data_IF_616502683813
#
_entry.id   IF_616502683813
#
_cell.length_a   1.000
_cell.length_b   1.000
_cell.length_c   1.000
_cell.angle_alpha   90.00
_cell.angle_beta   90.00
_cell.angle_gamma   90.00
#
_symmetry.space_group_name_H-M   'P 1'
#
loop_
_entity.id
_entity.type
_entity.pdbx_description
1 polymer ?
#
# COMPACT_ATOMS: atom_id res chain seq x y z
N UNK A 1 -61.21 54.35 -25.82
CA UNK A 1 -60.80 52.80 -26.71
C UNK A 1 -59.03 52.84 -25.76
N UNK A 2 -59.16 52.63 -24.47
CA UNK A 2 -57.98 52.36 -24.16
C UNK A 2 -57.42 50.96 -23.23
N UNK A 3 -56.72 50.10 -24.53
CA UNK A 3 -55.82 48.99 -24.22
C UNK A 3 -54.44 48.83 -23.32
N UNK A 4 -55.21 48.21 -21.89
CA UNK A 4 -54.01 47.98 -21.37
C UNK A 4 -53.68 46.43 -21.88
N UNK A 5 -51.88 46.87 -21.46
CA UNK A 5 -51.03 45.54 -22.24
C UNK A 5 -50.67 44.69 -20.59
N UNK A 6 -51.45 43.41 -20.32
CA UNK A 6 -50.82 42.95 -19.25
C UNK A 6 -49.23 42.32 -19.83
N UNK A 7 -48.44 42.81 -18.96
CA UNK A 7 -47.31 42.22 -18.73
C UNK A 7 -46.92 40.84 -18.09
N UNK A 8 -46.79 40.24 -18.46
CA UNK A 8 -47.11 38.41 -18.15
C UNK A 8 -45.38 38.33 -17.50
N UNK A 9 -45.03 38.81 -16.39
CA UNK A 9 -43.45 38.38 -15.55
C UNK A 9 -43.47 36.54 -15.41
N UNK A 10 -42.48 35.95 -15.92
CA UNK A 10 -42.44 34.50 -15.79
C UNK A 10 -41.12 34.69 -14.73
N UNK A 11 -41.90 34.21 -13.50
CA UNK A 11 -40.44 33.97 -12.46
C UNK A 11 -40.16 32.26 -12.86
N UNK A 12 -38.60 32.64 -13.42
CA UNK A 12 -37.90 31.23 -13.60
C UNK A 12 -37.29 30.87 -12.16
N UNK A 13 -38.34 30.03 -11.61
CA UNK A 13 -37.59 29.03 -10.33
C UNK A 13 -36.02 28.41 -10.58
N UNK A 14 -35.00 28.82 -10.48
CA UNK A 14 -33.76 28.29 -10.16
C UNK A 14 -34.21 27.33 -8.99
N UNK A 15 -34.27 26.15 -9.66
CA UNK A 15 -34.40 25.23 -9.06
C UNK A 15 -32.56 24.30 -8.45
N UNK A 16 -32.36 25.20 -7.07
CA UNK A 16 -30.59 24.68 -6.61
C UNK A 16 -30.99 23.23 -5.94
N UNK A 17 -29.53 23.19 -6.66
CA UNK A 17 -29.79 21.43 -6.78
C UNK A 17 -29.61 21.27 -5.06
N UNK A 18 -29.57 20.57 -4.60
CA UNK A 18 -28.66 20.30 -3.09
C UNK A 18 -27.56 20.01 -3.46
N UNK A 19 -26.57 20.87 -2.30
CA UNK A 19 -25.39 20.96 -2.91
C UNK A 19 -25.05 19.75 -1.52
N UNK A 20 -24.39 18.15 -2.30
CA UNK A 20 -23.89 17.12 -1.64
C UNK A 20 -22.86 17.36 -0.75
N UNK A 21 -22.60 16.42 0.25
CA UNK A 21 -21.47 16.44 0.71
C UNK A 21 -20.22 15.10 0.37
N UNK A 22 -19.31 16.21 0.31
CA UNK A 22 -17.91 15.35 -0.79
C UNK A 22 -18.09 14.08 -0.05
N UNK A 23 -17.73 12.94 -1.19
CA UNK A 23 -17.20 11.42 -0.67
C UNK A 23 -15.97 11.52 0.73
N UNK A 24 -15.86 11.22 1.29
CA UNK A 24 -14.41 11.56 2.42
C UNK A 24 -13.50 10.02 2.10
N UNK A 25 -12.19 10.49 1.79
CA UNK A 25 -11.15 9.28 1.93
C UNK A 25 -9.94 9.97 2.64
N UNK A 26 -9.71 9.96 3.60
CA UNK A 26 -8.53 10.69 4.82
C UNK A 26 -7.40 9.82 4.49
N UNK A 27 -6.47 10.26 4.88
CA UNK A 27 -4.84 9.86 4.84
C UNK A 27 -4.62 10.42 6.26
N UNK A 28 -3.94 8.69 6.86
CA UNK A 28 -2.82 9.69 8.10
C UNK A 28 -1.68 9.32 7.27
N UNK A 29 -0.93 10.36 6.84
CA UNK A 29 0.52 10.87 6.77
C UNK A 29 1.74 10.83 7.72
N UNK A 30 2.97 11.13 7.23
CA UNK A 30 4.13 11.40 7.69
C UNK A 30 4.82 11.78 6.75
N UNK A 31 4.85 13.59 7.12
CA UNK A 31 5.47 14.19 6.09
C UNK A 31 6.32 14.90 7.00
N UNK A 32 6.82 14.32 7.89
CA UNK A 32 7.76 15.10 8.90
C UNK A 32 8.41 14.10 9.61
N UNK A 33 9.99 13.86 10.45
CA UNK A 33 10.70 13.10 10.64
C UNK A 33 11.47 12.09 9.74
N UNK A 34 12.07 11.13 10.19
CA UNK A 34 12.82 9.70 9.65
C UNK A 34 12.23 8.98 8.43
N UNK A 35 10.99 9.34 8.51
CA UNK A 35 10.17 8.46 7.68
C UNK A 35 9.45 8.94 6.28
N UNK A 36 9.33 10.60 6.43
CA UNK A 36 8.87 11.25 5.44
C UNK A 36 9.33 11.45 4.47
N UNK A 37 10.81 10.63 3.82
CA UNK A 37 11.26 10.41 2.24
C UNK A 37 9.95 9.34 1.81
N UNK A 38 9.78 8.94 2.65
CA UNK A 38 8.62 7.57 2.03
C UNK A 38 7.36 7.54 1.96
N UNK A 39 6.75 8.59 3.24
CA UNK A 39 5.25 9.23 3.63
C UNK A 39 4.96 10.21 2.44
N UNK A 40 5.98 11.01 2.25
CA UNK A 40 5.43 12.27 0.89
C UNK A 40 5.11 11.53 -0.30
N UNK A 41 5.49 11.20 -1.22
CA UNK A 41 5.59 10.87 -2.44
C UNK A 41 4.28 9.85 -2.34
N UNK A 42 3.88 8.89 -1.09
CA UNK A 42 2.42 8.13 -0.91
C UNK A 42 1.87 9.17 -0.89
N UNK A 43 1.46 10.47 -0.18
CA UNK A 43 0.65 11.01 0.41
C UNK A 43 -0.05 11.66 -0.66
N UNK A 44 1.11 12.18 -1.45
CA UNK A 44 1.23 13.40 -2.97
C UNK A 44 -0.18 12.32 -3.86
N UNK A 45 0.43 10.96 -3.84
CA UNK A 45 -0.37 10.39 -4.94
C UNK A 45 -1.42 9.85 -4.74
N UNK A 46 -1.67 10.10 -3.15
CA UNK A 46 -2.87 9.18 -2.86
C UNK A 46 -4.04 10.40 -3.21
N UNK A 47 -3.44 11.83 -2.37
CA UNK A 47 -4.52 13.49 -2.75
C UNK A 47 -4.39 13.26 -4.18
N UNK A 48 -3.32 13.76 -5.11
CA UNK A 48 -3.49 14.09 -6.50
C UNK A 48 -4.73 13.29 -7.28
N UNK A 49 -4.42 12.03 -7.28
CA UNK A 49 -5.22 10.88 -7.93
C UNK A 49 -7.20 11.58 -7.62
N UNK A 50 -7.37 11.68 -6.36
CA UNK A 50 -8.62 12.16 -6.20
C UNK A 50 -8.92 13.81 -6.57
N UNK A 51 -7.83 14.58 -6.69
CA UNK A 51 -7.27 15.97 -7.49
C UNK A 51 -8.00 15.48 -8.70
N UNK A 52 -7.18 14.87 -9.72
CA UNK A 52 -7.42 14.35 -10.78
C UNK A 52 -9.06 13.61 -11.05
N UNK A 53 -9.82 13.31 -10.34
CA UNK A 53 -11.10 12.71 -10.68
C UNK A 53 -12.09 13.91 -10.13
N UNK A 54 -11.61 15.00 -9.29
CA UNK A 54 -12.32 16.43 -9.19
C UNK A 54 -12.65 16.80 -10.46
N UNK A 55 -10.66 17.18 -10.79
CA UNK A 55 -11.00 18.11 -12.01
C UNK A 55 -11.06 17.75 -13.68
N UNK A 56 -11.07 16.16 -13.94
CA UNK A 56 -10.80 15.77 -15.16
C UNK A 56 -12.50 15.09 -14.69
N UNK A 57 -13.27 14.51 -13.48
CA UNK A 57 -14.22 13.51 -14.05
C UNK A 57 -15.21 14.13 -13.01
N UNK A 58 -15.35 15.63 -12.52
CA UNK A 58 -16.04 15.93 -11.39
C UNK A 58 -16.24 15.60 -10.14
N UNK A 59 -15.70 14.74 -9.95
CA UNK A 59 -15.64 13.78 -8.77
C UNK A 59 -15.98 12.01 -8.91
N UNK A 60 -16.45 11.23 -8.26
CA UNK A 60 -17.15 9.83 -8.03
C UNK A 60 -18.26 10.03 -8.34
N UNK A 61 -19.16 9.68 -9.58
CA UNK A 61 -20.53 9.91 -9.98
C UNK A 61 -21.15 10.96 -9.65
N UNK A 62 -20.12 11.78 -9.96
CA UNK A 62 -21.04 13.25 -9.81
C UNK A 62 -20.89 14.12 -8.22
N UNK A 63 -20.25 13.76 -7.27
CA UNK A 63 -20.01 13.72 -6.31
C UNK A 63 -18.33 13.88 -6.07
N UNK A 64 -17.63 15.55 -5.34
CA UNK A 64 -16.54 15.44 -4.81
C UNK A 64 -16.08 14.63 -4.30
N UNK A 65 -15.20 14.81 -4.37
CA UNK A 65 -14.02 13.98 -2.53
C UNK A 65 -13.14 14.85 -2.31
N UNK A 66 -13.09 15.07 -0.88
CA UNK A 66 -12.20 15.45 -0.10
C UNK A 66 -10.74 14.82 0.42
N UNK A 67 -10.06 14.79 0.63
CA UNK A 67 -8.90 14.45 1.52
C UNK A 67 -8.28 14.54 2.50
N UNK A 68 -8.93 14.73 3.75
CA UNK A 68 -8.28 15.11 5.07
C UNK A 68 -7.18 14.78 5.17
N UNK A 69 -6.19 15.07 5.69
CA UNK A 69 -4.86 14.55 6.18
C UNK A 69 -4.40 14.43 7.43
N UNK A 70 -4.30 13.88 8.86
CA UNK A 70 -3.59 13.82 9.75
C UNK A 70 -2.39 13.35 9.88
N UNK A 71 -1.29 14.31 10.30
CA UNK A 71 0.44 14.23 10.69
C UNK A 71 0.43 13.01 11.37
N UNK A 72 0.77 12.02 11.44
CA UNK A 72 0.74 10.98 12.53
C UNK A 72 2.59 10.86 13.05
N UNK A 73 3.30 11.50 12.28
CA UNK A 73 5.12 11.17 12.20
C UNK A 73 5.68 10.13 12.77
N UNK A 74 4.95 9.25 12.15
CA UNK A 74 4.68 7.43 11.96
C UNK A 74 4.55 6.97 13.71
N UNK A 75 4.29 7.79 14.70
CA UNK A 75 3.65 7.85 16.00
C UNK A 75 2.29 6.89 16.06
N UNK A 76 2.51 5.32 16.56
CA UNK A 76 1.37 4.67 16.93
C UNK A 76 0.35 5.13 17.60
N UNK A 77 0.66 6.33 18.90
CA UNK A 77 -0.15 6.59 19.69
C UNK A 77 -1.17 7.79 18.97
N UNK A 78 -0.10 9.07 18.20
CA UNK A 78 -0.57 9.96 17.07
C UNK A 78 -1.58 9.69 16.15
N UNK A 79 -1.45 8.14 15.63
CA UNK A 79 -1.86 7.75 14.69
C UNK A 79 -3.42 7.04 15.09
N UNK A 80 -3.65 6.73 16.90
CA UNK A 80 -4.80 6.96 17.20
C UNK A 80 -5.41 7.79 17.41
N UNK A 81 -4.76 8.59 17.64
CA UNK A 81 -5.53 10.46 17.85
C UNK A 81 -6.16 10.70 16.31
N UNK A 82 -5.51 10.43 15.22
CA UNK A 82 -5.81 10.82 14.04
C UNK A 82 -7.05 10.14 13.60
N UNK A 83 -6.67 9.01 13.92
CA UNK A 83 -8.48 8.12 13.58
C UNK A 83 -9.50 8.61 14.22
N UNK A 84 -9.49 9.05 15.55
CA UNK A 84 -10.36 9.56 16.61
C UNK A 84 -11.02 10.69 16.04
N UNK A 85 -9.84 11.06 15.29
CA UNK A 85 -10.52 13.05 14.69
C UNK A 85 -10.99 12.51 13.67
N UNK A 86 -10.36 11.80 12.35
CA UNK A 86 -11.05 11.28 11.23
C UNK A 86 -12.16 10.76 11.02
N UNK A 87 -12.53 10.20 12.15
CA UNK A 87 -13.91 9.19 12.13
C UNK A 87 -14.93 10.09 12.00
N UNK A 88 -14.62 11.25 12.33
CA UNK A 88 -15.85 12.45 13.29
C UNK A 88 -16.30 12.96 11.37
N UNK A 89 -15.49 12.84 10.39
CA UNK A 89 -15.71 13.54 9.07
C UNK A 89 -16.57 12.70 8.14
N UNK A 90 -16.79 11.62 8.83
CA UNK A 90 -17.83 10.06 8.31
C UNK A 90 -17.08 9.86 6.65
N UNK A 91 -15.90 9.43 7.37
CA UNK A 91 -15.12 8.52 6.30
C UNK A 91 -15.36 7.40 5.31
N UNK A 92 -15.25 7.39 4.50
CA UNK A 92 -15.55 6.19 3.64
C UNK A 92 -14.73 5.07 3.92
N UNK A 93 -13.13 4.93 3.24
CA UNK A 93 -12.09 4.22 3.65
C UNK A 93 -10.84 5.26 4.85
N UNK A 94 -9.94 4.55 4.95
CA UNK A 94 -9.34 5.08 6.32
C UNK A 94 -8.15 4.24 5.59
N UNK A 95 -6.91 4.95 5.55
CA UNK A 95 -5.27 5.11 5.07
C UNK A 95 -5.04 4.83 6.00
N UNK A 96 -4.15 4.25 7.34
CA UNK A 96 -3.45 4.49 7.73
C UNK A 96 -1.77 4.71 7.95
N UNK A 97 -1.40 3.78 7.07
CA UNK A 97 0.05 3.89 6.25
C UNK A 97 0.94 3.45 7.03
N UNK A 98 0.73 2.79 8.17
CA UNK A 98 1.32 2.05 9.39
C UNK A 98 0.63 0.70 10.04
N UNK A 99 1.70 -0.39 9.99
CA UNK A 99 1.43 -1.32 10.88
C UNK A 99 0.99 -1.11 11.80
N UNK A 100 2.09 -0.76 12.42
CA UNK A 100 1.49 -0.15 14.44
C UNK A 100 0.23 0.36 14.50
N UNK A 101 0.51 1.34 13.87
CA UNK A 101 -1.69 2.14 13.68
C UNK A 101 -2.29 1.32 13.23
N UNK A 102 -2.36 0.65 12.32
CA UNK A 102 -3.66 -0.72 12.01
C UNK A 102 -3.73 -1.33 13.06
N UNK A 103 -2.95 -2.45 13.98
CA UNK A 103 -2.89 -3.05 14.85
C UNK A 103 -4.11 -2.45 15.65
N UNK A 104 -3.52 -1.78 16.28
CA UNK A 104 -3.97 -0.23 17.58
C UNK A 104 -5.74 -0.04 16.52
N UNK A 105 -6.12 -0.03 15.61
CA UNK A 105 -7.40 0.06 14.88
C UNK A 105 -8.06 -0.62 14.48
N UNK A 106 -7.68 -1.63 14.64
CA UNK A 106 -8.49 -3.02 13.87
C UNK A 106 -10.02 -3.28 14.70
N UNK A 107 -9.94 -2.99 16.85
CA UNK A 107 -10.70 -3.25 16.96
C UNK A 107 -12.02 -1.83 16.93
N UNK A 108 -11.63 -0.79 17.08
CA UNK A 108 -12.15 0.71 17.10
C UNK A 108 -13.00 0.73 15.16
N UNK A 109 -12.19 0.13 14.14
CA UNK A 109 -12.63 0.36 12.65
C UNK A 109 -14.04 -0.74 12.75
N UNK A 110 -13.82 -1.52 13.31
CA UNK A 110 -15.26 -2.82 13.38
C UNK A 110 -16.10 -2.00 14.05
N UNK A 111 -15.85 -1.81 15.30
CA UNK A 111 -16.76 -0.81 16.08
C UNK A 111 -17.68 -0.03 15.44
N UNK A 112 -17.08 1.13 15.21
CA UNK A 112 -17.75 2.33 14.33
C UNK A 112 -17.94 2.66 12.55
N UNK A 113 -17.45 0.73 12.16
CA UNK A 113 -17.95 0.47 11.02
C UNK A 113 -17.62 1.24 9.48
N UNK A 114 -16.04 1.52 10.17
CA UNK A 114 -15.33 2.19 9.14
C UNK A 114 -14.05 1.17 8.61
N UNK A 115 -14.03 1.14 7.05
CA UNK A 115 -13.44 0.20 6.55
C UNK A 115 -11.91 0.93 6.29
N UNK A 116 -10.96 0.24 6.43
CA UNK A 116 -9.29 0.18 6.40
C UNK A 116 -8.75 -0.56 5.44
N UNK A 117 -7.99 0.31 4.61
CA UNK A 117 -7.27 0.13 3.41
C UNK A 117 -5.42 -0.20 3.92
N UNK A 118 -5.16 -1.25 3.86
CA UNK A 118 -3.78 -1.45 4.05
C UNK A 118 -3.08 -2.33 3.34
N UNK A 119 -3.08 -1.10 1.66
CA UNK A 119 -2.47 -2.17 1.00
C UNK A 119 -1.07 -2.22 1.04
N UNK A 120 -0.52 -3.63 1.10
CA UNK A 120 0.81 -4.04 1.52
C UNK A 120 1.27 -3.67 2.51
N UNK A 121 0.50 -3.58 3.69
CA UNK A 121 1.08 -3.56 5.06
C UNK A 121 -0.29 -3.69 6.45
N UNK A 122 -0.10 -3.55 7.23
CA UNK A 122 -0.76 -3.98 8.15
C UNK A 122 -0.74 -5.44 9.11
N UNK A 123 -1.64 -6.10 9.28
CA UNK A 123 -1.93 -7.07 10.13
C UNK A 123 -1.99 -8.26 8.76
N UNK A 124 -1.29 -9.16 8.51
CA UNK A 124 -1.23 -10.20 7.32
C UNK A 124 -2.83 -11.17 7.84
N UNK A 125 -3.06 -11.58 8.51
CA UNK A 125 -4.02 -12.67 8.89
C UNK A 125 -4.96 -11.73 8.77
N UNK A 126 -5.54 -10.26 8.74
CA UNK A 126 -5.92 -9.71 8.38
C UNK A 126 -6.76 -10.06 6.72
N UNK A 127 -6.47 -10.69 5.71
CA UNK A 127 -6.55 -11.51 4.83
C UNK A 127 -8.07 -12.01 5.23
N UNK A 128 -7.98 -13.19 5.98
CA UNK A 128 -9.34 -13.53 6.76
C UNK A 128 -10.36 -12.34 6.61
N UNK A 129 -11.40 -11.67 5.76
CA UNK A 129 -12.00 -10.88 6.56
C UNK A 129 -13.33 -11.71 6.83
N UNK A 130 -13.39 -13.19 7.38
CA UNK A 130 -14.37 -13.33 8.24
C UNK A 130 -13.98 -13.10 9.36
N UNK A 131 -13.06 -12.65 9.87
CA UNK A 131 -12.39 -12.01 11.25
C UNK A 131 -12.31 -10.74 11.28
N UNK A 132 -11.44 -10.53 9.88
CA UNK A 132 -11.42 -8.86 9.97
C UNK A 132 -12.47 -8.33 9.16
N UNK A 133 -13.70 -8.34 9.33
CA UNK A 133 -14.84 -7.56 8.53
C UNK A 133 -14.15 -6.32 8.57
N UNK A 134 -13.19 -5.23 8.85
CA UNK A 134 -13.08 -3.94 8.13
C UNK A 134 -11.77 -3.67 7.82
N UNK A 135 -10.90 -4.64 7.69
CA UNK A 135 -9.37 -4.36 7.33
C UNK A 135 -9.05 -5.21 6.01
N UNK A 136 -8.79 -4.62 4.52
CA UNK A 136 -8.46 -4.43 3.86
C UNK A 136 -7.03 -4.75 3.07
N UNK A 137 -6.19 -6.12 2.79
CA UNK A 137 -5.02 -5.44 2.90
C UNK A 137 -4.40 -5.93 0.79
N UNK A 138 -5.71 -6.33 -0.09
CA UNK A 138 -5.45 -6.56 -0.84
C UNK A 138 -4.22 -5.31 -1.63
N UNK A 139 -3.43 -5.75 -2.76
CA UNK A 139 -3.55 -6.49 -3.56
C UNK A 139 -2.70 -7.76 -2.80
N UNK A 140 -1.66 -7.44 -2.02
CA UNK A 140 -1.18 -7.96 -1.70
C UNK A 140 -0.83 -7.99 0.06
N UNK A 141 0.09 -8.98 0.71
CA UNK A 141 0.09 -8.88 2.64
C UNK A 141 1.72 -8.97 2.62
N UNK A 142 2.61 -8.84 3.65
CA UNK A 142 3.91 -9.56 4.09
C UNK A 142 4.22 -10.63 3.94
N UNK A 143 3.67 -11.90 4.28
CA UNK A 143 3.45 -13.28 3.77
C UNK A 143 3.51 -13.75 2.18
N UNK A 144 3.01 -12.67 1.87
CA UNK A 144 2.89 -13.28 0.18
C UNK A 144 4.21 -12.35 0.13
N UNK A 145 4.66 -11.30 0.42
CA UNK A 145 5.84 -11.03 0.01
C UNK A 145 7.03 -11.70 0.40
N UNK A 146 7.30 -12.10 1.79
CA UNK A 146 8.43 -13.13 2.21
C UNK A 146 8.29 -14.17 1.33
N UNK A 147 7.46 -15.08 0.97
CA UNK A 147 7.17 -15.85 0.15
C UNK A 147 7.33 -15.66 -1.16
N UNK A 148 7.35 -14.09 -2.10
CA UNK A 148 7.83 -13.45 -2.93
C UNK A 148 9.43 -13.94 -3.11
N UNK A 149 10.15 -13.52 -1.88
CA UNK A 149 11.35 -13.33 -2.19
C UNK A 149 12.09 -14.51 -1.76
N UNK A 150 11.32 -15.96 -1.57
CA UNK A 150 11.84 -17.06 -1.37
C UNK A 150 11.50 -18.07 -2.83
N UNK A 151 10.49 -17.83 -3.42
CA UNK A 151 9.94 -18.04 -4.86
C UNK A 151 11.09 -17.31 -5.94
N UNK A 152 11.57 -16.42 -5.55
CA UNK A 152 12.36 -15.68 -6.35
C UNK A 152 13.78 -15.84 -6.04
N UNK A 153 13.98 -16.51 -4.92
CA UNK A 153 15.29 -17.27 -4.92
C UNK A 153 15.53 -18.81 -5.09
N UNK A 154 14.29 -19.20 -5.26
CA UNK A 154 14.60 -20.78 -5.90
C UNK A 154 13.89 -20.84 -7.36
N UNK A 155 13.83 -19.62 -7.93
CA UNK A 155 13.86 -19.40 -9.46
C UNK A 155 15.09 -19.37 -9.88
N UNK A 156 16.38 -18.54 -8.96
CA UNK A 156 17.70 -18.24 -9.36
C UNK A 156 18.58 -19.46 -8.83
N UNK A 157 18.35 -20.41 -8.34
CA UNK A 157 18.81 -21.53 -8.11
C UNK A 157 18.70 -22.63 -8.03
N UNK A 158 17.95 -22.55 -9.52
CA UNK A 158 17.07 -24.31 -9.96
C UNK A 158 16.35 -25.07 -9.11
N UNK A 159 15.52 -24.02 -8.33
CA UNK A 159 14.26 -24.95 -7.38
C UNK A 159 15.04 -25.32 -6.39
N UNK A 160 16.45 -24.99 -5.65
CA UNK A 160 16.60 -25.71 -4.37
C UNK A 160 17.72 -24.58 -3.92
N UNK A 161 17.33 -24.05 -2.50
CA UNK A 161 18.20 -23.64 -1.56
C UNK A 161 18.31 -24.09 -0.12
N UNK A 162 18.71 -25.20 -0.11
CA UNK A 162 18.89 -26.27 1.01
C UNK A 162 20.45 -26.05 1.12
N UNK A 163 20.36 -25.36 2.17
CA UNK A 163 21.65 -25.25 3.29
C UNK A 163 21.98 -23.76 2.69
N UNK A 164 21.38 -23.11 1.72
CA UNK A 164 22.01 -21.29 1.98
C UNK A 164 21.71 -20.67 3.13
N UNK A 165 22.23 -19.96 3.28
CA UNK A 165 22.35 -18.79 4.83
C UNK A 165 21.22 -17.47 3.93
N UNK A 166 20.54 -17.19 4.44
CA UNK A 166 19.56 -16.03 4.39
C UNK A 166 19.54 -15.26 5.24
N UNK A 167 20.09 -13.85 5.60
CA UNK A 167 19.98 -13.26 6.56
C UNK A 167 18.32 -11.96 6.54
N UNK A 168 17.60 -11.62 7.52
CA UNK A 168 16.38 -11.04 7.42
C UNK A 168 16.60 -9.81 8.54
N UNK A 169 17.21 -8.30 7.58
CA UNK A 169 17.63 -7.45 8.32
C UNK A 169 16.46 -7.10 8.71
N UNK A 170 15.06 -6.80 9.89
CA UNK A 170 14.08 -6.02 10.01
C UNK A 170 13.99 -4.80 10.99
N UNK A 171 13.07 -3.69 10.84
CA UNK A 171 12.88 -2.93 11.94
C UNK A 171 12.10 -3.36 13.07
N UNK A 172 12.74 -3.77 14.24
CA UNK A 172 12.16 -3.73 15.14
C UNK A 172 10.89 -3.26 15.71
N UNK A 173 9.92 -3.49 15.07
CA UNK A 173 8.36 -3.20 15.09
C UNK A 173 7.98 -4.47 14.60
N UNK A 174 6.20 -3.72 15.15
CA UNK A 174 5.17 -4.53 14.52
C UNK A 174 5.54 -5.23 13.00
N UNK A 175 5.61 -4.03 12.22
CA UNK A 175 6.13 -4.26 10.71
C UNK A 175 7.20 -4.57 10.34
N UNK A 176 8.20 -5.03 10.72
CA UNK A 176 9.67 -5.61 10.66
C UNK A 176 9.50 -6.98 11.01
N UNK A 177 8.50 -7.40 12.26
CA UNK A 177 8.26 -8.65 12.68
C UNK A 177 6.85 -9.48 11.68
N UNK A 178 6.39 -8.72 10.87
CA UNK A 178 5.33 -9.69 10.17
C UNK A 178 6.02 -11.00 9.42
N UNK A 179 6.76 -10.73 9.07
CA UNK A 179 7.55 -11.88 8.10
C UNK A 179 8.22 -12.88 8.61
N UNK A 180 8.71 -12.80 10.09
CA UNK A 180 9.46 -14.02 10.71
C UNK A 180 8.43 -14.87 10.34
N UNK A 181 7.82 -15.19 11.28
CA UNK A 181 6.65 -16.83 11.43
C UNK A 181 6.35 -17.38 9.42
N UNK A 182 6.44 -16.76 8.57
CA UNK A 182 6.36 -17.55 7.37
C UNK A 182 7.99 -17.76 7.08
N UNK A 183 8.67 -16.60 7.35
CA UNK A 183 10.33 -16.66 6.52
C UNK A 183 10.56 -18.29 7.29
N UNK A 184 10.65 -18.61 8.86
CA UNK A 184 10.35 -19.67 9.83
C UNK A 184 9.81 -20.48 8.74
N UNK A 185 8.71 -20.97 8.50
CA UNK A 185 7.67 -22.05 8.15
C UNK A 185 8.36 -22.31 6.35
N UNK A 186 8.80 -21.07 5.75
CA UNK A 186 9.77 -21.82 4.41
C UNK A 186 10.96 -22.25 4.56
N UNK A 187 11.80 -21.78 5.70
CA UNK A 187 13.17 -22.38 6.08
C UNK A 187 12.99 -24.01 5.92
N UNK A 188 11.79 -24.39 7.03
CA UNK A 188 12.00 -25.83 7.07
C UNK A 188 11.23 -26.05 6.12
N UNK A 189 10.57 -25.76 5.29
CA UNK A 189 10.01 -26.40 4.73
C UNK A 189 11.13 -26.90 3.11
N UNK A 190 12.13 -25.77 2.93
CA UNK A 190 13.20 -25.58 1.62
C UNK A 190 14.45 -25.85 2.29
N UNK A 191 14.53 -26.23 3.62
CA UNK A 191 15.82 -26.31 4.21
C UNK A 191 17.14 -25.03 4.10
N UNK A 192 16.83 -23.69 4.13
CA UNK A 192 18.10 -22.61 4.26
C UNK A 192 17.91 -22.51 5.76
N UNK A 193 18.62 -21.80 6.47
CA UNK A 193 19.36 -21.22 7.62
C UNK A 193 18.75 -19.92 7.69
N UNK A 194 18.13 -19.52 8.62
CA UNK A 194 17.44 -18.40 8.96
C UNK A 194 18.07 -17.13 9.67
N UNK A 195 18.73 -16.23 9.64
CA UNK A 195 19.22 -15.03 10.41
C UNK A 195 18.87 -14.02 10.70
N UNK A 196 17.84 -13.83 11.84
CA UNK A 196 17.13 -12.52 12.37
C UNK A 196 18.13 -11.41 13.12
N UNK A 197 17.88 -9.83 11.95
CA UNK A 197 18.77 -9.15 12.71
C UNK A 197 17.78 -7.77 13.24
N UNK A 198 17.20 -7.77 13.89
CA UNK A 198 16.71 -6.30 14.53
C UNK A 198 17.50 -4.87 14.56
N UNK A 199 16.82 -3.85 13.66
CA UNK A 199 17.12 -2.61 13.94
C UNK A 199 16.57 -1.91 15.07
N UNK A 200 16.66 -1.46 15.84
CA UNK A 200 15.88 -0.56 16.35
C UNK A 200 15.44 1.21 15.62
N UNK A 201 14.15 1.34 16.09
CA UNK A 201 13.39 2.57 15.65
C UNK A 201 14.96 3.79 16.17
N UNK A 202 15.19 5.07 15.13
CA UNK A 202 14.60 4.69 13.70
C UNK A 202 15.50 4.32 12.49
N UNK A 203 15.92 3.37 12.86
CA UNK A 203 16.76 2.79 11.98
C UNK A 203 18.11 3.42 11.52
N UNK A 204 18.88 3.88 11.79
CA UNK A 204 20.13 4.42 11.77
C UNK A 204 21.20 3.89 12.01
N UNK A 205 21.02 3.50 12.90
CA UNK A 205 22.79 2.56 13.86
C UNK A 205 22.28 1.06 13.65
N UNK A 206 22.68 0.40 12.17
CA UNK A 206 23.16 -0.56 11.98
C UNK A 206 24.39 -1.69 12.07
N UNK A 207 25.40 -0.57 12.38
CA UNK A 207 26.99 -1.10 12.03
C UNK A 207 26.80 -2.56 12.49
N UNK A 208 26.19 -3.03 13.38
CA UNK A 208 26.68 -4.12 14.36
C UNK A 208 25.69 -5.13 13.51
N UNK A 209 24.37 -4.90 12.97
CA UNK A 209 23.99 -6.13 12.09
C UNK A 209 24.70 -6.23 10.67
N UNK A 210 25.31 -5.26 10.29
CA UNK A 210 26.34 -5.49 8.91
C UNK A 210 27.61 -6.06 9.32
N UNK A 211 28.35 -5.47 10.46
CA UNK A 211 29.46 -6.62 10.77
C UNK A 211 28.86 -7.64 11.04
N UNK A 212 27.82 -8.18 11.94
CA UNK A 212 27.58 -9.74 12.16
C UNK A 212 27.09 -10.26 10.82
N UNK A 213 26.11 -9.50 9.39
CA UNK A 213 26.36 -10.34 8.00
C UNK A 213 27.90 -10.59 7.42
N UNK A 214 28.77 -9.65 7.44
CA UNK A 214 30.14 -9.64 7.29
C UNK A 214 30.30 -11.32 7.79
N UNK A 215 30.12 -11.10 9.06
CA UNK A 215 31.30 -12.02 9.95
C UNK A 215 30.25 -13.64 9.48
N UNK A 216 28.98 -13.80 9.60
CA UNK A 216 27.86 -14.81 9.30
C UNK A 216 28.15 -15.07 7.44
N UNK A 217 28.22 -14.30 6.88
CA UNK A 217 28.49 -14.59 5.05
C UNK A 217 27.01 -15.21 4.40
N UNK A 218 26.22 -14.32 4.97
CA UNK A 218 25.03 -15.13 4.35
C UNK A 218 25.06 -15.37 2.96
N UNK A 219 24.13 -16.01 2.21
CA UNK A 219 23.97 -16.10 0.93
C UNK A 219 23.19 -14.81 0.43
N UNK A 220 22.21 -14.52 0.86
CA UNK A 220 21.15 -13.74 0.64
C UNK A 220 20.83 -12.82 1.72
N UNK A 221 20.36 -11.54 1.63
CA UNK A 221 20.01 -10.94 2.45
C UNK A 221 18.50 -9.85 2.61
N UNK A 222 17.74 -10.10 2.92
CA UNK A 222 16.39 -9.20 2.71
C UNK A 222 16.42 -8.39 3.87
N UNK A 223 15.43 -7.56 3.29
CA UNK A 223 15.26 -6.63 4.14
C UNK A 223 14.18 -6.04 4.40
N UNK A 224 13.03 -5.74 6.07
CA UNK A 224 11.82 -5.21 6.36
C UNK A 224 12.07 -3.90 6.61
N UNK A 225 12.85 -3.15 5.93
CA UNK A 225 12.85 -1.69 6.50
C UNK A 225 11.72 -0.34 6.15
N UNK A 226 12.15 0.64 6.22
CA UNK A 226 11.39 1.85 6.24
C UNK A 226 12.12 3.22 6.14
N UNK A 227 11.55 3.89 5.47
CA UNK A 227 12.63 5.47 5.79
C UNK A 227 13.71 5.31 5.34
N UNK A 228 14.82 5.95 6.61
CA UNK A 228 16.38 6.31 6.28
C UNK A 228 17.02 4.80 7.11
N UNK A 229 16.39 4.05 7.67
CA UNK A 229 16.58 2.80 7.84
C UNK A 229 16.89 1.85 6.36
N UNK A 230 15.93 1.83 5.47
CA UNK A 230 16.77 1.72 4.42
C UNK A 230 17.81 2.12 3.80
N UNK A 231 18.26 3.13 3.53
CA UNK A 231 19.45 4.48 3.20
C UNK A 231 20.56 4.02 4.12
N UNK A 232 20.31 3.94 5.27
CA UNK A 232 21.61 2.92 5.86
C UNK A 232 21.88 1.84 5.75
N UNK A 233 20.82 1.02 5.22
CA UNK A 233 21.10 -0.20 4.84
C UNK A 233 21.92 -0.81 3.53
N UNK A 234 21.20 0.20 2.49
CA UNK A 234 22.00 -0.16 1.30
C UNK A 234 23.65 1.09 1.35
N UNK A 235 23.50 1.50 2.01
CA UNK A 235 25.09 2.31 2.25
C UNK A 235 25.88 1.33 2.81
N UNK A 236 25.49 0.95 4.33
CA UNK A 236 26.53 -0.11 4.82
C UNK A 236 26.43 -1.72 4.27
N UNK A 237 25.52 -2.06 3.77
CA UNK A 237 26.01 -3.30 2.43
C UNK A 237 26.92 -3.04 1.94
N UNK A 238 26.82 -1.79 1.42
CA UNK A 238 28.04 -1.54 0.22
C UNK A 238 29.47 -1.43 0.56
N UNK A 239 28.97 -1.11 2.09
CA UNK A 239 30.57 -0.57 3.09
C UNK A 239 31.62 -1.84 3.38
N UNK A 240 30.73 -2.95 3.64
CA UNK A 240 31.03 -4.26 3.48
C UNK A 240 31.65 -5.22 2.48
N UNK A 241 31.30 -4.08 1.44
CA UNK A 241 31.08 -4.66 -0.17
C UNK A 241 30.06 -6.17 -0.08
N UNK A 242 29.19 -6.05 0.29
CA UNK A 242 27.81 -7.07 0.20
C UNK A 242 27.12 -6.80 -1.15
N UNK A 243 27.36 -8.54 -2.13
CA UNK A 243 27.05 -8.26 -3.53
C UNK A 243 25.49 -7.71 -3.63
N UNK A 244 25.30 -6.48 -3.84
CA UNK A 244 23.90 -6.21 -4.06
C UNK A 244 23.19 -6.99 -5.07
N UNK A 245 23.40 -7.97 -6.25
CA UNK A 245 22.33 -8.37 -6.24
C UNK A 245 21.97 -9.46 -5.59
N UNK A 246 22.10 -9.66 -4.57
CA UNK A 246 21.75 -10.76 -3.92
C UNK A 246 20.89 -9.90 -1.97
N UNK A 247 20.75 -8.72 -2.35
CA UNK A 247 20.08 -8.02 -1.53
C UNK A 247 18.39 -7.58 -1.67
N UNK A 248 17.48 -8.05 -1.25
CA UNK A 248 16.43 -7.97 -1.68
C UNK A 248 15.21 -7.21 -0.52
N UNK A 249 15.28 -5.78 -0.56
CA UNK A 249 13.99 -5.48 0.02
C UNK A 249 12.64 -5.62 0.04
N UNK A 250 11.99 -5.27 0.50
CA UNK A 250 10.39 -5.61 0.64
C UNK A 250 9.58 -4.58 -0.15
N UNK A 251 8.52 -4.25 -0.61
CA UNK A 251 7.97 -3.46 -1.29
C UNK A 251 8.24 -1.89 -0.63
N UNK A 252 8.22 -1.92 0.56
CA UNK A 252 8.75 -0.79 1.65
C UNK A 252 9.97 -0.26 1.39
N UNK A 253 10.92 -0.96 1.05
CA UNK A 253 12.51 -0.82 0.26
C UNK A 253 12.72 -0.63 -0.65
N UNK A 254 11.92 -0.42 -1.64
CA UNK A 254 11.93 -0.61 -2.72
C UNK A 254 11.91 0.92 -3.37
N UNK A 255 12.14 2.12 -3.36
CA UNK A 255 11.67 3.56 -3.47
C UNK A 255 13.41 3.97 -4.05
N UNK A 256 13.29 5.31 -5.00
CA UNK A 256 14.07 5.57 -5.52
C UNK A 256 15.01 6.45 -4.29
N UNK A 257 14.60 7.15 -3.17
CA UNK A 257 15.07 7.84 -2.03
C UNK A 257 16.01 6.73 -1.23
N UNK A 258 15.71 5.52 -0.65
CA UNK A 258 16.38 4.27 -0.66
C UNK A 258 17.77 4.14 -0.99
N UNK A 259 17.78 4.19 -2.22
CA UNK A 259 18.93 3.74 -2.97
C UNK A 259 19.73 4.95 -3.83
N UNK A 260 19.16 5.82 -4.00
CA UNK A 260 19.89 7.12 -4.27
C UNK A 260 21.27 7.29 -3.63
N UNK A 261 21.29 7.93 -2.46
CA UNK A 261 22.31 7.88 -1.55
C UNK A 261 23.34 7.13 -1.48
N UNK A 262 23.21 5.65 -2.10
CA UNK A 262 24.80 5.25 -2.41
C UNK A 262 25.20 4.98 -3.59
N UNK A 263 24.61 5.91 -4.53
CA UNK A 263 25.10 5.84 -6.34
C UNK A 263 25.21 4.41 -6.63
N UNK A 264 26.37 4.79 -7.55
CA UNK A 264 26.47 3.17 -8.26
C UNK A 264 26.73 1.87 -7.43
N UNK A 265 26.76 2.41 -6.01
CA UNK A 265 27.12 0.88 -5.37
C UNK A 265 25.79 0.60 -4.93
N UNK A 266 24.54 0.94 -5.20
CA UNK A 266 23.39 0.14 -5.01
C UNK A 266 23.12 -0.82 -6.21
N UNK A 267 23.87 -0.33 -7.52
CA UNK A 267 23.63 -1.31 -8.68
C UNK A 267 22.96 -2.12 -8.26
N UNK A 268 22.02 -2.89 -9.16
CA UNK A 268 21.47 -4.35 -8.71
C UNK A 268 21.06 -4.80 -7.67
N UNK A 269 20.23 -3.56 -6.68
CA UNK A 269 19.76 -4.34 -5.52
C UNK A 269 18.06 -4.39 -5.99
N UNK A 270 17.80 -5.07 -5.60
CA UNK A 270 16.08 -5.99 -5.41
C UNK A 270 15.04 -5.33 -4.68
N UNK A 271 14.23 -5.11 -4.82
CA UNK A 271 12.92 -5.24 -3.95
C UNK A 271 11.59 -6.20 -4.51
N UNK A 272 10.95 -6.87 -3.84
CA UNK A 272 9.65 -7.31 -4.41
C UNK A 272 8.84 -6.61 -4.66
N UNK A 273 7.96 -6.08 -4.99
CA UNK A 273 6.65 -5.28 -5.40
C UNK A 273 5.50 -6.13 -5.98
N UNK A 274 4.42 -5.40 -6.14
CA UNK A 274 3.33 -5.81 -6.54
C UNK A 274 2.42 -4.93 -7.80
N UNK A 275 3.00 -4.29 -7.95
CA UNK A 275 2.98 -3.13 -8.76
C UNK A 275 3.74 -2.92 -9.96
N UNK A 276 3.58 -2.27 -10.69
CA UNK A 276 4.89 -1.67 -12.25
C UNK A 276 5.35 -0.54 -11.72
N UNK A 277 6.33 0.06 -12.15
CA UNK A 277 7.15 1.46 -11.66
C UNK A 277 7.21 2.03 -13.06
N UNK A 278 7.66 3.36 -13.01
CA UNK A 278 7.90 4.22 -13.92
C UNK A 278 6.38 4.93 -14.66
N UNK A 279 6.74 6.05 -15.70
CA UNK A 279 5.52 7.07 -15.69
C UNK A 279 4.94 6.56 -17.72
N UNK A 280 5.07 5.38 -17.99
CA UNK A 280 4.28 5.40 -19.22
C UNK A 280 3.27 4.67 -19.07
N UNK A 281 2.37 5.56 -18.33
CA UNK A 281 0.39 5.27 -18.17
C UNK A 281 0.49 6.28 -18.36
N UNK A 282 -1.08 6.21 -19.26
CA UNK A 282 -1.82 7.63 -19.85
C UNK A 282 -2.52 7.99 -18.11
N UNK A 283 -2.66 7.74 -17.34
CA UNK A 283 -3.36 8.29 -15.58
C UNK A 283 -2.10 9.16 -15.53
N UNK A 284 -1.20 8.94 -15.83
CA UNK A 284 0.17 10.12 -15.12
C UNK A 284 0.04 11.59 -16.15
N UNK A 285 -0.31 11.08 -17.57
CA UNK A 285 -0.38 12.60 -18.34
C UNK A 285 -1.18 13.28 -18.05
N UNK A 286 -2.99 12.45 -17.95
CA UNK A 286 -3.66 13.38 -17.12
C UNK A 286 -3.85 14.22 -16.10
N UNK A 287 -2.55 13.43 -15.27
CA UNK A 287 -2.34 13.85 -14.06
C UNK A 287 -1.44 15.10 -14.03
N UNK A 288 -0.41 15.38 -14.72
CA UNK A 288 -0.05 16.73 -15.54
C UNK A 288 -0.87 17.43 -16.20
N UNK A 289 -1.69 17.19 -16.77
CA UNK A 289 -3.10 17.94 -17.98
C UNK A 289 -3.61 18.50 -16.92
N UNK A 290 -4.31 17.71 -15.57
CA UNK A 290 -5.61 18.31 -14.47
C UNK A 290 -4.99 18.62 -12.95
N UNK A 291 -4.05 18.04 -12.91
CA UNK A 291 -3.61 18.47 -11.45
C UNK A 291 -1.86 19.46 -12.03
N UNK A 292 -1.18 19.06 -12.61
CA UNK A 292 0.13 19.61 -12.23
C UNK A 292 0.30 21.14 -12.50
N UNK A 293 -0.08 21.20 -14.11
CA UNK A 293 -0.12 22.03 -15.05
C UNK A 293 -1.30 23.18 -14.24
N UNK A 294 -2.36 23.05 -13.58
CA UNK A 294 -3.18 23.75 -12.74
C UNK A 294 -2.82 24.25 -11.51
N UNK A 295 -1.99 23.74 -10.75
CA UNK A 295 -1.03 24.07 -9.39
C UNK A 295 -1.94 23.64 -8.64
N UNK A 296 -2.67 22.51 -8.62
CA UNK A 296 -3.48 21.68 -8.00
C UNK A 296 -2.67 20.33 -7.10
N UNK A 297 -1.44 20.19 -7.28
CA UNK A 297 -0.50 19.27 -7.19
C UNK A 297 -0.02 19.15 -5.28
N UNK A 298 -0.79 18.67 -4.55
CA UNK A 298 -0.25 18.23 -3.13
C UNK A 298 1.41 18.14 -2.92
N UNK A 299 2.28 18.06 -3.89
CA UNK A 299 3.63 18.58 -3.84
C UNK A 299 3.68 19.85 -5.20
N UNK A 300 4.90 19.27 -5.43
CA UNK A 300 5.30 19.96 -7.02
C UNK A 300 5.34 19.38 -8.24
N UNK A 301 4.72 18.23 -7.79
CA UNK A 301 4.31 16.65 -9.18
C UNK A 301 5.95 16.34 -9.63
N UNK A 302 6.77 16.69 -8.99
CA UNK A 302 8.49 15.66 -9.12
C UNK A 302 8.66 14.59 -8.74
N UNK A 303 7.68 13.61 -7.90
CA UNK A 303 7.10 12.90 -7.72
C UNK A 303 6.69 11.78 -8.55
N UNK A 304 6.32 12.29 -9.67
CA UNK A 304 5.55 11.50 -10.39
C UNK A 304 5.80 10.37 -11.27
N UNK A 305 5.93 9.32 -11.03
CA UNK A 305 6.43 8.00 -11.74
C UNK A 305 7.89 7.46 -10.62
N UNK A 306 7.88 8.22 -9.48
CA UNK A 306 8.47 7.27 -8.36
C UNK A 306 7.55 6.08 -7.74
N UNK A 307 8.08 4.94 -7.31
CA UNK A 307 7.64 3.82 -6.71
C UNK A 307 6.41 4.30 -5.48
N UNK A 308 6.84 5.08 -4.90
CA UNK A 308 5.84 5.52 -3.77
C UNK A 308 4.78 6.36 -4.08
N UNK A 309 5.00 7.36 -4.67
CA UNK A 309 4.20 8.65 -5.80
C UNK A 309 3.05 7.27 -6.56
N UNK A 310 3.53 6.04 -7.75
CA UNK A 310 2.61 5.66 -8.14
C UNK A 310 1.88 4.44 -7.01
N UNK A 311 2.31 4.16 -5.98
CA UNK A 311 1.44 3.40 -5.30
C UNK A 311 0.07 4.08 -4.32
N UNK A 312 0.68 5.36 -3.84
CA UNK A 312 -0.33 6.12 -3.50
C UNK A 312 -1.28 6.52 -4.41
N UNK A 313 -1.12 6.81 -6.04
CA UNK A 313 -2.15 7.01 -6.66
C UNK A 313 -2.81 5.27 -6.90
N UNK A 314 -2.44 4.62 -6.78
CA UNK A 314 -2.82 2.81 -6.90
C UNK A 314 -3.56 2.33 -5.89
N UNK A 315 -3.67 3.43 -4.54
CA UNK A 315 -4.32 2.70 -3.40
C UNK A 315 -5.49 3.67 -3.17
N UNK A 316 -5.44 5.23 -4.10
CA UNK A 316 -6.43 5.95 -4.29
C UNK A 316 -7.56 5.14 -5.62
N UNK A 317 -6.22 5.11 -6.60
CA UNK A 317 -7.50 4.25 -7.32
C UNK A 317 -8.52 3.33 -6.95
N UNK A 318 -7.84 2.00 -5.98
CA UNK A 318 -8.71 0.99 -5.84
C UNK A 318 -9.75 1.58 -4.83
N UNK A 319 -9.30 2.46 -3.80
CA UNK A 319 -10.47 3.54 -3.26
C UNK A 319 -11.65 3.83 -3.82
N UNK A 320 -11.16 4.64 -5.24
CA UNK A 320 -12.39 5.23 -6.36
C UNK A 320 -12.86 3.97 -6.46
N UNK A 321 -12.46 2.95 -7.27
CA UNK A 321 -13.49 1.50 -7.71
C UNK A 321 -14.44 1.11 -6.79
N UNK A 322 -13.50 1.03 -5.54
CA UNK A 322 -14.49 0.24 -4.76
C UNK A 322 -15.86 1.21 -4.26
N UNK A 323 -15.52 2.82 -4.13
CA UNK A 323 -16.61 3.47 -4.29
C UNK A 323 -17.97 4.02 -5.45
N UNK A 324 -16.86 3.68 -6.58
CA UNK A 324 -18.31 3.70 -7.82
C UNK A 324 -18.79 2.50 -8.04
N UNK A 325 -17.94 1.37 -7.83
CA UNK A 325 -19.12 -0.44 -7.24
C UNK A 325 -20.32 -0.02 -6.50
N UNK A 326 -19.94 0.68 -5.04
CA UNK A 326 -20.69 0.65 -4.08
C UNK A 326 -22.01 1.89 -4.74
N UNK A 327 -21.64 2.78 -4.93
CA UNK A 327 -22.71 3.62 -6.04
C UNK A 327 -23.46 2.98 -7.08
N UNK A 328 -22.57 2.06 -7.96
CA UNK A 328 -23.75 1.09 -8.59
C UNK A 328 -24.77 -0.06 -8.39
N UNK A 329 -23.85 -0.43 -6.99
CA UNK A 329 -24.67 -1.20 -6.63
C UNK A 329 -26.44 -1.00 -5.62
N UNK A 330 -26.05 -0.04 -5.11
CA UNK A 330 -27.06 0.98 -4.41
C UNK A 330 -28.03 2.30 -4.89
N UNK A 331 -27.49 2.49 -6.11
CA UNK A 331 -28.13 3.36 -6.65
C UNK A 331 -28.63 4.85 -6.33
N UNK A 332 -27.20 5.03 -5.04
CA UNK A 332 -26.94 6.49 -4.28
C UNK A 332 -25.46 6.93 -4.83
N UNK A 333 -25.56 8.02 -5.15
CA UNK A 333 -24.34 8.84 -5.33
C UNK A 333 -23.94 9.21 -4.10
N UNK A 334 -24.32 9.82 -3.00
CA UNK A 334 -24.10 9.53 -1.28
C UNK A 334 -24.15 8.32 -0.45
N UNK A 335 -22.46 7.42 -0.50
CA UNK A 335 -22.52 6.53 0.15
C UNK A 335 -21.70 6.57 1.37
N UNK A 336 -22.29 5.27 1.86
CA UNK A 336 -21.72 5.39 3.28
C UNK A 336 -20.57 4.15 3.67
N UNK A 337 -19.72 4.62 4.52
CA UNK A 337 -18.67 3.29 5.02
C UNK A 337 -18.92 2.08 5.20
N UNK A 338 -20.29 1.59 5.29
CA UNK A 338 -21.02 0.20 5.15
C UNK A 338 -21.15 -0.29 3.60
N UNK A 339 -21.54 0.72 2.79
CA UNK A 339 -22.01 0.42 1.44
C UNK A 339 -20.81 0.06 1.03
N UNK A 340 -19.51 1.15 1.51
CA UNK A 340 -18.23 1.37 1.08
C UNK A 340 -17.65 0.10 1.64
N UNK A 341 -17.46 -0.55 2.65
CA UNK A 341 -16.68 -2.06 2.79
C UNK A 341 -16.85 -2.72 2.02
N UNK A 342 -19.30 -3.37 2.61
CA UNK A 342 -19.63 -4.12 1.34
C UNK A 342 -18.91 -3.94 0.13
N UNK A 343 -18.69 -3.14 -0.94
CA UNK A 343 -18.40 -2.94 -2.15
C UNK A 343 -16.53 -3.50 -2.11
N UNK A 344 -15.80 -3.33 -1.22
CA UNK A 344 -14.78 -3.52 -1.21
C UNK A 344 -14.73 -4.98 -0.89
N UNK A 345 -15.42 -5.73 -0.47
CA UNK A 345 -15.60 -6.89 -0.04
C UNK A 345 -16.30 -7.73 -1.14
N UNK A 346 -16.04 -7.39 -2.48
CA UNK A 346 -16.96 -7.59 -3.69
C UNK A 346 -15.58 -7.06 -4.76
N UNK A 347 -14.68 -6.01 -4.43
CA UNK A 347 -13.75 -5.86 -5.45
C UNK A 347 -12.87 -6.59 -6.06
N UNK A 348 -13.14 -6.20 -7.53
CA UNK A 348 -12.92 -7.02 -8.97
C UNK A 348 -12.17 -5.94 -9.92
N UNK A 349 -10.75 -6.10 -9.74
CA UNK A 349 -10.15 -5.24 -10.39
C UNK A 349 -9.05 -6.56 -11.74
N UNK A 350 -9.85 -6.44 -13.06
CA UNK A 350 -9.16 -6.89 -13.64
C UNK A 350 -8.37 -5.95 -15.18
N UNK A 351 -7.32 -6.73 -16.09
CA UNK A 351 -7.08 -5.53 -17.18
C UNK A 351 -7.96 -4.80 -18.11
N UNK A 352 -9.00 -5.29 -18.30
CA UNK A 352 -9.86 -4.17 -18.94
C UNK A 352 -9.92 -3.14 -17.83
N UNK A 353 -10.17 -3.55 -16.66
CA UNK A 353 -10.62 -2.17 -15.73
C UNK A 353 -9.36 -2.01 -15.47
N UNK A 354 -8.48 -1.82 -15.71
CA UNK A 354 -6.87 -0.91 -15.44
C UNK A 354 -6.68 -0.17 -16.73
N UNK A 355 -6.86 -1.23 -18.16
CA UNK A 355 -6.73 -0.52 -19.64
C UNK A 355 -7.93 1.09 -19.01
N UNK A 356 -8.76 0.80 -18.79
CA UNK A 356 -10.00 1.89 -19.03
C UNK A 356 -9.82 2.92 -17.56
N UNK A 357 -8.79 2.55 -16.22
CA UNK A 357 -8.29 3.80 -15.81
C UNK A 357 -6.94 4.50 -16.28
N UNK A 358 -6.56 4.01 -17.45
CA UNK A 358 -5.24 4.75 -17.64
C UNK A 358 -3.79 4.26 -17.48
N UNK A 359 -4.11 2.80 -17.07
CA UNK A 359 -2.99 2.23 -15.77
C UNK A 359 -2.75 0.35 -16.55
N UNK A 360 -2.92 0.41 -17.82
CA UNK A 360 -2.78 -0.92 -18.40
C UNK A 360 -1.22 -1.63 -18.10
N UNK A 361 -1.47 -3.11 -17.49
CA UNK A 361 -0.62 -3.54 -16.59
C UNK A 361 0.35 -3.16 -15.56
N UNK A 362 -0.77 -2.76 -14.57
CA UNK A 362 0.22 -1.36 -13.59
C UNK A 362 0.21 -2.44 -12.57
N UNK A 363 -0.24 -3.65 -12.48
CA UNK A 363 -0.72 -4.41 -11.34
C UNK A 363 -1.43 -5.50 -11.72
N UNK A 364 -1.21 -7.20 -11.19
CA UNK A 364 -2.04 -7.99 -11.21
C UNK A 364 -3.41 -8.16 -11.19
N UNK A 365 -4.17 -8.76 -12.06
CA UNK A 365 -5.73 -8.85 -11.36
C UNK A 365 -5.97 -10.12 -10.50
N UNK A 366 -6.85 -9.22 -9.73
CA UNK A 366 -7.36 -9.52 -8.35
C UNK A 366 -8.78 -9.21 -8.05
N UNK A 367 -9.58 -10.59 -7.08
CA UNK A 367 -10.67 -10.18 -6.60
C UNK A 367 -10.53 -10.70 -4.89
N UNK A 368 -11.56 -9.92 -4.24
CA UNK A 368 -11.42 -9.80 -2.89
C UNK A 368 -13.34 -10.24 -2.49
N UNK A 369 -13.11 -11.07 -1.28
CA UNK A 369 -14.33 -12.05 -0.96
C UNK A 369 -14.14 -11.78 0.43
N UNK A 370 -15.68 -12.37 0.69
CA UNK A 370 -15.76 -12.20 2.91
C UNK A 370 -14.35 -13.22 3.37
N UNK A 371 -14.04 -13.97 2.42
CA UNK A 371 -12.92 -14.90 3.12
C UNK A 371 -11.27 -14.86 2.85
N UNK A 372 -11.52 -13.86 1.80
CA UNK A 372 -9.98 -12.99 1.24
C UNK A 372 -10.43 -11.84 1.14
N UNK A 373 -9.89 -10.45 1.93
CA UNK A 373 -9.43 -9.97 1.79
C UNK A 373 -8.50 -9.01 1.27
N UNK A 374 -7.25 -9.86 1.43
CA UNK A 374 -5.98 -9.70 0.59
C UNK A 374 -5.78 -10.14 -0.81
N UNK A 375 -6.75 -10.12 -1.77
CA UNK A 375 -6.62 -10.62 -2.92
C UNK A 375 -5.98 -11.97 -3.40
N UNK A 376 -5.15 -11.86 -4.86
CA UNK A 376 -4.79 -12.61 -4.98
C UNK A 376 -2.94 -12.80 -4.50
N UNK A 377 -2.51 -11.90 -4.07
CA UNK A 377 -1.11 -11.85 -3.40
C UNK A 377 0.18 -12.38 -4.47
N UNK A 378 -0.33 -11.91 -5.21
CA UNK A 378 0.63 -12.12 -6.70
C UNK A 378 1.72 -10.72 -6.22
N UNK A 379 2.93 -11.49 -6.42
CA UNK A 379 4.37 -10.37 -6.48
C UNK A 379 5.42 -10.64 -7.38
N UNK A 380 5.83 -9.79 -8.01
CA UNK A 380 7.19 -10.08 -8.76
C UNK A 380 8.58 -9.16 -8.21
N UNK A 381 9.34 -9.13 -8.76
CA UNK A 381 10.75 -8.26 -8.20
C UNK A 381 11.20 -7.43 -9.80
N UNK A 382 11.74 -6.27 -8.79
CA UNK A 382 12.82 -5.17 -9.03
C UNK A 382 13.49 -5.10 -8.74
N UNK A 383 14.60 -4.49 -10.15
CA UNK A 383 16.13 -4.10 -10.12
C UNK A 383 16.29 -3.13 -10.00
N UNK A 384 17.26 -2.25 -9.60
CA UNK A 384 17.68 -0.88 -9.33
C UNK A 384 18.68 -0.94 -10.53
N UNK A 385 18.83 0.06 -11.58
CA UNK A 385 19.67 0.45 -12.25
C UNK A 385 19.83 1.68 -12.11
N UNK A 386 21.61 1.69 -11.11
CA UNK A 386 22.17 3.03 -11.02
C UNK A 386 22.58 3.86 -12.16
N UNK A 387 22.91 3.22 -13.33
CA UNK A 387 23.21 4.12 -13.98
C UNK A 387 22.30 5.19 -14.84
N UNK A 388 20.75 4.01 -15.31
CA UNK A 388 19.54 5.19 -15.47
C UNK A 388 18.94 5.78 -14.31
N UNK A 389 19.32 5.49 -13.21
CA UNK A 389 18.49 5.60 -12.59
C UNK A 389 16.69 5.37 -11.98
N UNK A 390 16.88 4.32 -12.47
CA UNK A 390 15.34 3.55 -12.60
C UNK A 390 14.95 1.89 -11.72
N UNK A 391 13.90 1.48 -11.59
CA UNK A 391 13.47 0.26 -11.35
C UNK A 391 13.02 -0.23 -12.55
N UNK A 392 13.38 -1.56 -12.45
CA UNK A 392 12.92 -2.11 -13.70
C UNK A 392 12.60 -3.61 -13.06
N UNK A 393 10.97 -3.93 -13.94
CA UNK A 393 10.55 -5.31 -13.06
C UNK A 393 11.93 -6.45 -13.81
N UNK A 394 11.85 -7.46 -13.20
CA UNK A 394 13.05 -8.31 -13.47
C UNK A 394 12.04 -9.95 -13.43
N UNK A 395 11.03 -10.14 -12.82
CA UNK A 395 10.23 -11.45 -13.04
C UNK A 395 8.63 -10.92 -13.22
N UNK A 396 7.98 -12.40 -13.41
CA UNK A 396 6.72 -12.43 -13.00
C UNK A 396 6.26 -12.22 -12.31
N UNK A 397 4.91 -12.15 -12.02
CA UNK A 397 3.98 -11.75 -10.52
C UNK A 397 3.75 -13.08 -10.61
N UNK A 398 4.11 -13.78 -9.68
CA UNK A 398 3.33 -15.18 -9.16
C UNK A 398 2.95 -14.96 -7.72
N UNK A 399 2.14 -16.11 -7.94
CA UNK A 399 1.63 -16.67 -6.19
C UNK A 399 2.66 -16.96 -5.42
N UNK A 400 2.31 -16.26 -3.85
CA UNK A 400 2.80 -16.95 -3.05
C UNK A 400 2.73 -18.37 -2.61
N UNK A 401 3.31 -18.69 -1.42
CA UNK A 401 3.41 -19.89 -1.03
C UNK A 401 1.99 -20.39 -0.34
N UNK A 402 1.02 -20.65 -1.02
CA UNK A 402 -0.35 -20.56 -0.71
C UNK A 402 -0.43 -21.87 0.69
N UNK A 403 0.20 -23.51 0.74
CA UNK A 403 0.54 -24.09 1.81
C UNK A 403 0.83 -23.91 2.83
N UNK A 404 2.14 -22.87 2.74
CA UNK A 404 2.54 -22.21 3.78
C UNK A 404 1.62 -21.36 4.42
N UNK A 405 1.36 -20.05 3.52
CA UNK A 405 0.85 -19.41 4.09
C UNK A 405 -0.75 -19.25 4.94
N UNK A 406 -1.68 -20.00 4.05
CA UNK A 406 -2.95 -20.48 4.32
C UNK A 406 -3.36 -20.81 5.81
N UNK A 407 -2.23 -22.06 5.97
CA UNK A 407 -2.50 -22.26 7.56
C UNK A 407 -2.08 -21.56 8.13
N UNK A 408 -1.15 -20.27 8.46
CA UNK A 408 -0.90 -19.56 9.54
C UNK A 408 -1.59 -18.30 9.38
N UNK A 409 -2.36 -17.79 8.28
CA UNK A 409 -3.46 -16.90 8.47
C UNK A 409 -4.59 -17.69 9.03
N UNK A 410 -5.15 -18.67 8.97
CA UNK A 410 -5.88 -19.52 9.34
C UNK A 410 -5.58 -19.70 11.43
N UNK A 411 -4.66 -20.10 11.34
CA UNK A 411 -4.52 -19.95 12.98
C UNK A 411 -3.82 -18.64 13.86
N UNK A 412 -3.57 -17.56 13.18
CA UNK A 412 -3.24 -16.23 13.67
C UNK A 412 -4.57 -15.83 13.33
N UNK A 413 -5.62 -15.84 12.84
CA UNK A 413 -6.96 -15.14 12.41
C UNK A 413 -7.86 -15.98 13.64
N UNK A 414 -7.65 -17.53 14.04
CA UNK A 414 -8.56 -17.60 14.63
C UNK A 414 -8.37 -17.30 16.16
N UNK A 415 -6.79 -17.51 16.60
CA UNK A 415 -6.46 -17.28 17.52
C UNK A 415 -6.51 -15.60 18.45
N UNK A 416 -6.93 -14.78 16.96
CA UNK A 416 -6.88 -13.67 17.54
C UNK A 416 -9.28 -13.57 17.39
N UNK A 417 -9.70 -14.45 16.63
CA UNK A 417 -11.08 -14.26 16.90
C UNK A 417 -11.44 -14.81 18.22
N UNK A 418 -10.75 -16.20 18.99
CA UNK A 418 -11.09 -16.40 19.96
C UNK A 418 -10.85 -15.30 21.45
N UNK A 419 -9.20 -14.32 21.10
CA UNK A 419 -9.51 -13.32 22.50
C UNK A 419 -10.38 -12.50 22.49
N UNK A 420 -11.10 -12.07 20.93
CA UNK A 420 -11.48 -11.08 21.43
C UNK A 420 -13.24 -11.83 20.59
N UNK A 421 -13.82 -12.66 21.18
CA UNK A 421 -15.19 -13.69 21.36
C UNK A 421 -15.44 -13.10 19.92
N UNK A 422 -15.05 -13.12 18.86
CA UNK A 422 -15.58 -12.73 17.59
C UNK A 422 -15.61 -14.20 16.84
N UNK A 423 -17.32 -13.65 16.37
CA UNK A 423 -17.49 -15.55 15.62
C UNK A 423 -17.00 -14.94 14.01
N UNK A 424 -16.48 -15.81 13.17
CA UNK A 424 -16.08 -15.48 12.15
C UNK A 424 -17.62 -15.72 10.98
N UNK A 425 -17.65 -15.06 9.67
CA UNK A 425 -18.85 -14.75 9.40
C UNK A 425 -19.34 -15.21 8.42
N UNK A 426 -18.17 -15.67 7.68
CA UNK A 426 -17.85 -16.53 6.53
C UNK A 426 -16.47 -17.57 6.61
#
# INVERSE_FOLDING_TARGET
>A
MKMKLATWATAALMAASPVMADLVFPSMSYRTGPFAAGGIPFADGYADYFTLLNERDGGIGGVKVSVPECETGYNTEKGVECYESLKALNPLVLQPLSTGITYQIIPKSIADDIPVHTMGYGRTSAKNGGVFSHIFNYPANYWDGASGVVNYLLEINDGDISGKKIALVYHNSSYGKEPIRTLEALSEKHGFELVTLAVDHPGQEQKSQWLQIRRERPDYVTMWGWGIMNQVAVQEAANIRFPMENFIGVWWAGAQHDVLPAGAAADGYKAITFHAVGTDYPVFDDMRKYVVDKGLAAGNGDQIGTVLYNRGVYAAMLAAEAAKDAQAATGVADITSSMMRDAMEKLSITEDRMVALGMPNFGPEFTVSCENHGGNGLVGVAQWDASAQEWNIISDFKQSDQDVISPLIKDDSMAFAAENAIEPRC
#
